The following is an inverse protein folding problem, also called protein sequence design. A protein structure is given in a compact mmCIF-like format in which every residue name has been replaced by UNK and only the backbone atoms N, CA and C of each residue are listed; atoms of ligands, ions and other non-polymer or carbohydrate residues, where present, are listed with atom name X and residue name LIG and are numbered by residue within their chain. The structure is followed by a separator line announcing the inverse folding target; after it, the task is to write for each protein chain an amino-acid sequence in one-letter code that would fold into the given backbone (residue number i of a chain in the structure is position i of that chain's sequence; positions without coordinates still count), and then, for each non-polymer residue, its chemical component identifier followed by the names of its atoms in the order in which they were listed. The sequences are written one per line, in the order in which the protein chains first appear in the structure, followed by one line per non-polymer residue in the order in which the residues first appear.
data_IF_840829927736
#
_entry.id   IF_840829927736
#
_cell.length_a   1.000
_cell.length_b   1.000
_cell.length_c   1.000
_cell.angle_alpha   90.00
_cell.angle_beta   90.00
_cell.angle_gamma   90.00
#
_symmetry.space_group_name_H-M   'P 1'
#
loop_
_entity.id
_entity.type
_entity.pdbx_description
1 polymer ?
#
# COMPACT_ATOMS: atom_id res chain seq x y z
N UNK A 1 -21.32 -0.17 10.91
CA UNK A 1 -21.96 1.07 10.76
C UNK A 1 -22.25 1.15 8.77
N UNK A 2 -23.32 2.14 8.37
CA UNK A 2 -23.20 1.58 7.08
C UNK A 2 -21.99 2.43 6.66
N UNK A 3 -21.61 2.12 5.18
CA UNK A 3 -20.06 2.40 4.51
C UNK A 3 -20.11 4.11 4.38
N UNK A 4 -20.87 4.35 3.80
CA UNK A 4 -20.94 6.06 3.27
C UNK A 4 -21.04 6.89 4.32
N UNK A 5 -21.62 6.45 5.92
CA UNK A 5 -21.67 7.42 7.09
C UNK A 5 -19.69 6.80 8.10
N UNK A 6 -19.41 5.84 7.47
CA UNK A 6 -18.02 5.30 7.93
C UNK A 6 -17.13 6.39 7.01
N UNK A 7 -17.21 6.08 6.09
CA UNK A 7 -16.39 7.06 5.55
C UNK A 7 -16.34 8.75 5.53
N UNK A 8 -17.36 9.19 5.54
CA UNK A 8 -17.97 10.91 6.12
C UNK A 8 -17.01 10.92 7.07
N UNK A 9 -17.50 10.45 8.31
CA UNK A 9 -16.60 10.22 9.54
C UNK A 9 -15.00 9.80 9.35
N UNK A 10 -14.29 9.01 8.43
CA UNK A 10 -13.19 8.91 8.43
C UNK A 10 -12.29 10.45 7.12
N UNK A 11 -13.09 10.54 6.70
CA UNK A 11 -12.63 12.17 5.61
C UNK A 11 -12.46 13.14 6.61
N UNK A 12 -13.66 13.30 7.61
CA UNK A 12 -13.43 14.67 8.60
C UNK A 12 -12.59 14.25 9.72
N UNK A 13 -12.26 13.26 10.15
CA UNK A 13 -10.74 12.77 10.74
C UNK A 13 -9.48 13.35 10.04
N UNK A 14 -9.32 12.46 8.96
CA UNK A 14 -8.35 13.07 7.98
C UNK A 14 -7.94 14.36 7.75
N UNK A 15 -9.07 15.20 7.29
CA UNK A 15 -9.08 16.55 7.84
C UNK A 15 -8.74 17.32 8.34
N UNK A 16 -8.97 17.11 9.52
CA UNK A 16 -8.26 17.35 10.92
C UNK A 16 -7.43 17.19 11.00
N UNK A 17 -6.92 15.65 11.00
CA UNK A 17 -5.21 15.19 10.89
C UNK A 17 -4.77 16.08 10.65
N UNK A 18 -4.89 16.43 8.55
CA UNK A 18 -3.92 17.17 8.18
C UNK A 18 -3.97 18.69 8.47
N UNK A 19 -4.81 19.28 9.07
CA UNK A 19 -4.97 20.95 9.71
C UNK A 19 -3.79 20.79 10.88
N UNK A 20 -4.45 20.27 11.87
CA UNK A 20 -3.36 19.58 12.79
C UNK A 20 -1.90 19.48 13.40
N UNK A 21 -1.88 18.74 12.62
CA UNK A 21 -0.46 17.43 12.25
C UNK A 21 0.51 18.37 11.82
N UNK A 22 1.02 19.98 11.67
CA UNK A 22 2.19 20.64 11.01
C UNK A 22 3.32 19.57 10.25
N UNK A 23 3.75 18.98 11.41
CA UNK A 23 5.22 18.15 11.34
C UNK A 23 5.04 17.09 10.24
N UNK A 24 4.43 16.16 10.58
CA UNK A 24 3.64 15.78 9.60
C UNK A 24 2.91 15.77 8.52
N UNK A 25 3.00 16.90 7.85
CA UNK A 25 2.50 17.70 6.57
C UNK A 25 3.62 18.33 6.38
N UNK A 26 4.80 18.61 6.58
CA UNK A 26 5.79 18.85 6.51
C UNK A 26 6.52 17.74 5.89
N UNK A 27 6.95 16.99 6.18
CA UNK A 27 7.16 15.75 6.44
C UNK A 27 7.14 15.03 4.86
N UNK A 28 5.32 14.77 5.00
CA UNK A 28 4.60 14.13 3.67
C UNK A 28 5.10 15.36 2.14
N UNK A 29 4.98 16.62 2.55
CA UNK A 29 5.01 17.65 1.42
C UNK A 29 6.71 17.65 1.05
N UNK A 30 7.18 17.52 1.65
CA UNK A 30 8.98 16.90 1.77
C UNK A 30 9.18 15.65 0.46
N UNK A 31 8.63 14.49 1.01
CA UNK A 31 8.53 13.60 -0.22
C UNK A 31 7.97 13.92 -1.77
N UNK A 32 6.56 14.14 -1.45
CA UNK A 32 5.70 14.73 -2.57
C UNK A 32 6.78 15.59 -3.21
N UNK A 33 6.98 16.86 -3.04
CA UNK A 33 8.27 17.94 -3.95
C UNK A 33 9.23 16.71 -4.53
N UNK A 34 10.03 15.92 -3.58
CA UNK A 34 11.30 15.03 -4.56
C UNK A 34 10.67 14.48 -5.60
N UNK A 35 9.31 13.77 -5.41
CA UNK A 35 8.77 12.43 -5.99
C UNK A 35 8.47 13.58 -7.61
N UNK A 36 7.56 14.60 -7.45
CA UNK A 36 7.18 15.43 -8.41
C UNK A 36 7.84 16.39 -8.74
N UNK A 37 9.33 16.95 -8.32
CA UNK A 37 9.96 17.47 -8.57
C UNK A 37 9.70 19.31 -8.67
N UNK A 38 8.23 19.53 -7.89
CA UNK A 38 7.58 20.52 -7.58
C UNK A 38 7.79 21.35 -6.06
N UNK A 39 7.55 22.66 -6.38
CA UNK A 39 7.49 23.59 -5.47
C UNK A 39 6.73 23.25 -4.08
N UNK A 40 6.53 22.85 -2.83
CA UNK A 40 5.93 23.22 -1.85
C UNK A 40 4.60 23.98 -1.62
N UNK A 41 4.82 24.98 -2.82
CA UNK A 41 3.43 26.74 -2.59
C UNK A 41 2.89 26.02 -4.13
N UNK A 42 3.26 25.00 -4.74
CA UNK A 42 2.67 24.23 -5.54
C UNK A 42 0.92 23.62 -4.98
N UNK A 43 -0.09 24.30 -5.69
CA UNK A 43 -1.58 23.59 -5.25
C UNK A 43 -1.24 22.12 -5.69
N UNK A 44 -0.91 21.52 -6.66
CA UNK A 44 -1.19 20.17 -6.07
C UNK A 44 -0.24 19.14 -5.21
N UNK A 45 0.96 19.78 -4.93
CA UNK A 45 1.47 19.32 -3.70
C UNK A 45 0.66 19.32 -2.66
N UNK A 46 -0.27 20.37 -2.11
CA UNK A 46 -1.01 20.69 -0.95
C UNK A 46 -2.28 19.24 -1.28
N UNK A 47 -2.79 19.60 -2.88
CA UNK A 47 -3.61 18.61 -2.32
C UNK A 47 -3.44 17.08 -2.68
N UNK A 48 -2.38 16.79 -3.06
CA UNK A 48 -1.50 15.12 -2.90
C UNK A 48 -1.43 15.03 -1.34
N UNK A 49 -0.80 16.12 -0.41
CA UNK A 49 -0.66 15.84 0.92
C UNK A 49 -1.72 15.74 1.83
N UNK A 50 -2.82 16.16 1.12
CA UNK A 50 -4.20 16.13 1.71
C UNK A 50 -5.14 15.05 1.25
N UNK A 51 -4.51 14.44 0.40
CA UNK A 51 -5.27 13.36 -0.44
C UNK A 51 -4.64 12.28 0.59
N UNK A 52 -3.10 11.77 0.99
CA UNK A 52 -2.45 10.95 1.70
C UNK A 52 -3.20 11.55 3.17
N UNK A 53 -3.42 12.43 4.21
CA UNK A 53 -4.20 12.60 5.43
C UNK A 53 -5.26 11.38 5.54
N UNK A 54 -6.37 11.90 3.82
CA UNK A 54 -7.74 11.37 3.63
C UNK A 54 -7.95 9.73 3.76
N UNK A 55 -6.22 9.15 2.77
CA UNK A 55 -6.15 7.97 2.18
C UNK A 55 -5.78 7.44 4.04
N UNK A 56 -4.95 7.71 4.69
CA UNK A 56 -5.00 7.16 6.17
C UNK A 56 -5.92 6.82 6.78
N UNK A 57 -6.70 8.14 7.25
CA UNK A 57 -7.80 7.76 7.76
C UNK A 57 -9.01 7.05 7.44
N UNK A 58 -9.12 6.52 5.76
CA UNK A 58 -9.92 5.50 5.35
C UNK A 58 -9.46 4.12 5.73
N UNK A 59 -8.01 4.43 5.33
CA UNK A 59 -6.58 3.20 6.18
C UNK A 59 -7.25 2.17 7.00
N UNK A 60 -7.24 3.17 7.79
CA UNK A 60 -8.02 2.75 9.39
C UNK A 60 -9.39 2.40 9.16
N UNK A 61 -10.06 3.04 9.10
CA UNK A 61 -11.34 2.32 8.80
C UNK A 61 -11.66 1.59 8.37
N UNK A 62 -10.80 1.30 7.07
CA UNK A 62 -11.13 -0.10 6.39
C UNK A 62 -10.40 -1.64 7.35
N UNK A 63 -9.17 -0.99 7.80
CA UNK A 63 -9.26 -1.69 8.85
C UNK A 63 -9.74 -2.46 10.31
N UNK A 64 -10.87 -1.68 10.45
CA UNK A 64 -11.55 -1.84 11.26
C UNK A 64 -12.87 -2.87 10.93
N UNK A 65 -13.20 -2.77 9.56
CA UNK A 65 -14.36 -3.61 8.48
C UNK A 65 -13.37 -4.66 8.30
N UNK A 66 -12.69 -4.95 7.30
CA UNK A 66 -11.61 -5.94 6.73
C UNK A 66 -11.39 -6.73 7.73
N UNK A 67 -11.39 -6.83 9.26
CA UNK A 67 -11.10 -7.55 10.06
C UNK A 67 -12.32 -8.87 9.79
N UNK A 68 -13.43 -8.15 9.84
CA UNK A 68 -15.11 -8.73 9.94
C UNK A 68 -15.25 -9.55 8.88
N UNK A 69 -14.75 -9.29 7.24
CA UNK A 69 -14.87 -9.51 6.25
C UNK A 69 -15.28 -10.79 6.05
N UNK A 70 -15.87 -11.56 5.10
CA UNK A 70 -15.59 -13.16 5.09
C UNK A 70 -14.91 -13.62 4.38
N UNK A 71 -14.40 -14.47 3.74
CA UNK A 71 -13.38 -14.86 2.44
C UNK A 71 -14.05 -14.38 0.61
N UNK A 72 -15.32 -15.03 0.86
CA UNK A 72 -15.99 -14.58 -0.25
C UNK A 72 -16.22 -12.97 -0.64
N UNK A 73 -16.51 -12.32 0.43
CA UNK A 73 -16.61 -10.64 0.13
C UNK A 73 -14.99 -10.57 -0.11
N UNK A 74 -14.21 -11.45 -0.33
CA UNK A 74 -12.91 -10.70 -1.36
C UNK A 74 -12.80 -11.30 -2.76
N UNK A 75 -13.32 -12.57 -2.73
CA UNK A 75 -13.53 -13.13 -3.86
C UNK A 75 -14.48 -12.18 -4.50
N UNK A 76 -15.53 -11.95 -4.29
CA UNK A 76 -16.30 -11.87 -4.86
C UNK A 76 -16.67 -10.24 -5.37
N UNK A 77 -15.45 -9.68 -6.20
CA UNK A 77 -15.56 -8.55 -6.95
C UNK A 77 -15.53 -7.33 -5.97
N UNK A 78 -15.13 -7.43 -5.14
CA UNK A 78 -14.26 -6.27 -3.81
C UNK A 78 -13.50 -5.45 -4.96
N UNK A 79 -12.46 -6.71 -5.61
CA UNK A 79 -11.02 -6.14 -5.80
C UNK A 79 -11.26 -6.26 -7.13
N UNK A 80 -10.60 -5.11 -8.17
CA UNK A 80 -9.99 -5.62 -9.28
C UNK A 80 -8.29 -5.96 -9.31
N UNK A 81 -8.14 -7.37 -10.10
CA UNK A 81 -6.87 -7.63 -9.80
C UNK A 81 -6.06 -7.51 -10.91
N UNK A 82 -5.10 -6.79 -11.08
CA UNK A 82 -3.83 -6.34 -12.12
C UNK A 82 -2.52 -7.88 -12.20
N UNK A 83 -2.93 -8.37 -12.55
CA UNK A 83 -1.78 -9.95 -12.66
C UNK A 83 -2.61 -11.02 -12.61
N UNK A 84 -1.69 -12.08 -11.82
CA UNK A 84 -2.61 -13.59 -11.82
C UNK A 84 -1.98 -14.11 -10.61
N UNK A 85 -2.75 -13.90 -9.44
CA UNK A 85 -2.15 -15.52 -8.99
C UNK A 85 -1.64 -16.27 -9.45
N UNK A 86 -1.61 -17.49 -10.20
CA UNK A 86 -1.00 -18.14 -10.70
C UNK A 86 0.45 -18.16 -11.32
N UNK A 87 1.13 -16.66 -10.44
CA UNK A 87 2.44 -16.64 -10.58
C UNK A 87 2.61 -16.81 -9.34
N UNK A 88 2.14 -16.71 -8.13
CA UNK A 88 2.52 -16.96 -6.83
C UNK A 88 2.45 -18.34 -6.77
N UNK A 89 1.35 -18.91 -7.09
CA UNK A 89 1.13 -20.89 -7.25
C UNK A 89 2.57 -21.28 -7.56
N UNK A 90 3.09 -21.00 -9.05
CA UNK A 90 4.31 -20.79 -9.59
C UNK A 90 5.11 -21.00 -9.14
N UNK A 91 5.71 -19.79 -8.15
CA UNK A 91 6.78 -20.11 -7.25
C UNK A 91 6.32 -20.56 -6.18
N UNK A 92 5.47 -20.55 -5.66
CA UNK A 92 5.34 -21.57 -4.04
C UNK A 92 5.66 -23.39 -5.20
N UNK A 93 5.61 -23.93 -5.99
CA UNK A 93 5.84 -24.54 -6.43
C UNK A 93 7.31 -24.83 -6.36
N UNK A 94 7.99 -24.56 -6.32
CA UNK A 94 9.27 -24.32 -6.17
C UNK A 94 9.76 -24.88 -4.69
N UNK A 95 8.91 -24.54 -3.81
CA UNK A 95 9.26 -25.04 -2.17
C UNK A 95 10.29 -24.07 -1.44
N UNK A 96 10.15 -22.85 -1.95
CA UNK A 96 11.26 -21.61 -1.24
C UNK A 96 10.25 -20.99 -0.70
N UNK A 97 8.93 -20.74 -0.64
CA UNK A 97 8.08 -19.99 -0.32
C UNK A 97 8.43 -18.41 -0.87
N UNK A 98 7.36 -17.47 -0.72
CA UNK A 98 7.54 -16.19 -1.71
C UNK A 98 7.25 -14.86 -0.03
N UNK A 99 8.29 -14.11 -0.64
CA UNK A 99 8.35 -12.93 0.04
C UNK A 99 7.39 -11.98 -0.69
N UNK A 100 6.43 -11.17 -0.62
CA UNK A 100 5.71 -10.36 -1.08
C UNK A 100 6.41 -8.98 -0.47
N UNK A 101 6.80 -7.94 -1.59
CA UNK A 101 7.39 -6.78 -1.15
C UNK A 101 6.13 -5.73 -1.78
N UNK A 102 5.77 -4.76 -0.84
CA UNK A 102 5.10 -3.61 -0.86
C UNK A 102 5.56 -2.26 -0.71
N UNK A 103 5.23 -1.61 -0.69
CA UNK A 103 5.28 -0.05 0.02
C UNK A 103 3.87 0.25 0.26
N UNK A 104 3.94 1.50 1.73
CA UNK A 104 2.61 1.97 2.33
C UNK A 104 1.74 3.03 1.25
N UNK A 105 1.55 2.43 -0.02
CA UNK A 105 0.81 2.71 -0.92
C UNK A 105 -0.95 2.17 -0.93
N UNK A 106 -1.87 2.88 -1.09
CA UNK A 106 -3.18 1.96 -1.19
C UNK A 106 -3.54 1.96 0.56
N UNK A 107 -4.47 0.65 0.18
CA UNK A 107 -4.75 0.22 1.26
C UNK A 107 -4.11 -1.23 1.36
N UNK A 108 -2.65 -0.90 2.37
CA UNK A 108 -1.53 -2.02 2.44
C UNK A 108 -2.26 -3.13 3.26
N UNK A 109 -3.31 -3.09 4.10
CA UNK A 109 -3.76 -3.90 4.63
C UNK A 109 -4.60 -4.99 4.28
N UNK A 110 -5.34 -4.23 2.97
CA UNK A 110 -6.34 -5.22 2.31
C UNK A 110 -5.41 -6.08 1.28
N UNK A 111 -4.63 -5.75 0.98
CA UNK A 111 -3.08 -6.82 0.66
C UNK A 111 -3.23 -7.81 1.54
N UNK A 112 -2.48 -8.03 2.89
CA UNK A 112 -2.99 -9.06 3.63
C UNK A 112 -3.66 -10.20 3.97
N UNK A 113 -4.76 -9.60 3.66
CA UNK A 113 -6.56 -10.12 3.76
C UNK A 113 -6.62 -10.64 2.25
N UNK A 114 -6.26 -10.19 0.99
CA UNK A 114 -6.59 -10.62 -0.20
C UNK A 114 -5.58 -11.86 -0.71
N UNK A 115 -4.34 -11.69 -0.22
CA UNK A 115 -3.24 -13.27 0.00
C UNK A 115 -4.01 -14.09 1.25
N UNK A 116 -4.65 -13.64 2.38
CA UNK A 116 -5.42 -15.19 3.18
C UNK A 116 -6.16 -15.91 2.32
N UNK A 117 -7.27 -14.42 1.94
CA UNK A 117 -8.27 -15.21 1.26
C UNK A 117 -8.55 -16.38 -0.27
N UNK A 118 -7.44 -15.95 -0.63
CA UNK A 118 -7.14 -16.89 -1.36
C UNK A 118 -6.17 -18.08 -1.17
N UNK A 119 -5.62 -18.55 0.13
CA UNK A 119 -5.91 -19.47 0.91
C UNK A 119 -4.11 -20.03 1.18
N UNK A 120 -3.33 -18.38 1.07
CA UNK A 120 -1.84 -18.86 1.36
C UNK A 120 -1.88 -18.69 2.76
N UNK A 121 -0.84 -18.84 3.64
CA UNK A 121 -0.63 -18.83 4.82
C UNK A 121 0.16 -17.55 5.09
N UNK A 122 -0.18 -16.82 5.74
CA UNK A 122 0.47 -15.11 5.73
C UNK A 122 1.48 -14.55 7.42
N UNK A 123 2.55 -14.39 7.29
CA UNK A 123 3.78 -13.37 7.71
C UNK A 123 3.82 -12.10 7.56
N UNK A 124 3.32 -11.27 8.36
CA UNK A 124 3.51 -9.79 7.94
C UNK A 124 4.37 -9.55 9.03
N UNK A 125 5.60 -8.75 8.52
CA UNK A 125 6.71 -7.79 9.65
C UNK A 125 5.95 -6.74 9.44
N UNK A 126 5.79 -6.02 11.29
CA UNK A 126 5.42 -5.09 11.45
C UNK A 126 6.34 -4.29 12.81
N UNK A 127 7.11 -3.21 12.33
CA UNK A 127 7.35 -2.19 13.03
C UNK A 127 6.84 -1.49 14.30
N UNK A 128 7.44 -1.18 15.37
CA UNK A 128 6.18 -0.59 16.39
C UNK A 128 6.65 0.97 15.79
N UNK A 129 5.35 1.60 15.88
CA UNK A 129 5.72 3.18 15.11
C UNK A 129 4.86 3.99 16.48
N UNK A 130 3.90 3.37 17.13
CA UNK A 130 2.53 4.09 18.05
C UNK A 130 2.97 3.27 19.80
N UNK A 131 1.87 4.38 20.38
CA UNK A 131 2.07 3.67 21.68
C UNK A 131 1.28 2.07 21.48
N UNK A 132 1.94 1.43 22.48
CA UNK A 132 1.83 0.14 22.75
C UNK A 132 0.42 -0.31 22.18
N UNK A 133 -0.56 0.33 23.13
CA UNK A 133 -2.13 -0.09 22.54
C UNK A 133 -2.56 0.41 21.66
N UNK A 134 -2.25 1.24 20.83
CA UNK A 134 -2.42 1.35 19.26
C UNK A 134 -1.61 0.42 18.60
N UNK A 135 -0.62 0.23 18.82
CA UNK A 135 0.27 -1.11 18.08
C UNK A 135 -0.45 -2.50 18.35
N UNK A 136 -0.84 -2.74 19.65
CA UNK A 136 -1.29 -3.97 19.72
C UNK A 136 -3.03 -4.37 19.73
N UNK A 137 -3.65 -3.29 19.81
CA UNK A 137 -5.20 -3.09 18.53
C UNK A 137 -5.00 -3.18 17.22
N UNK A 138 -3.98 -2.82 16.74
CA UNK A 138 -3.86 -3.26 14.68
C UNK A 138 -3.28 -4.18 14.99
N UNK A 139 -2.55 -4.92 15.58
CA UNK A 139 -1.78 -6.22 15.46
C UNK A 139 -3.14 -7.14 15.49
N UNK A 140 -3.87 -7.26 16.59
CA UNK A 140 -5.15 -8.04 16.97
C UNK A 140 -5.81 -8.12 16.08
N UNK A 141 -6.37 -6.92 15.26
CA UNK A 141 -7.21 -6.61 14.08
C UNK A 141 -6.26 -7.17 12.69
N UNK A 142 -5.51 -7.31 12.51
CA UNK A 142 -4.23 -7.70 11.30
C UNK A 142 -4.79 -9.56 11.63
N UNK A 143 -4.34 -9.82 12.82
CA UNK A 143 -4.07 -11.29 12.78
C UNK A 143 -5.66 -12.10 13.48
N UNK A 144 -6.29 -11.18 13.08
CA UNK A 144 -7.79 -12.11 13.17
C UNK A 144 -8.36 -13.24 12.20
N UNK A 145 -7.39 -13.40 11.23
CA UNK A 145 -7.81 -14.01 10.00
C UNK A 145 -6.99 -15.12 9.78
N UNK A 146 -5.73 -15.17 10.92
CA UNK A 146 -4.53 -15.98 10.92
C UNK A 146 -3.51 -15.79 10.38
N UNK A 147 -3.72 -14.23 10.01
CA UNK A 147 -1.64 -13.46 9.64
C UNK A 147 -1.21 -13.55 10.48
N UNK A 148 0.17 -14.16 10.69
CA UNK A 148 1.32 -14.25 11.62
C UNK A 148 1.61 -12.83 11.92
N UNK A 149 1.60 -12.18 12.87
CA UNK A 149 2.15 -10.80 12.85
C UNK A 149 3.51 -10.88 13.74
N UNK A 150 4.48 -10.31 12.96
CA UNK A 150 5.71 -10.12 13.86
C UNK A 150 6.77 -9.04 14.10
N UNK A 151 7.21 -8.96 14.57
CA UNK A 151 8.47 -7.65 14.73
C UNK A 151 9.39 -7.93 14.18
N UNK A 152 10.66 -7.03 13.22
CA UNK A 152 11.35 -6.75 13.09
C UNK A 152 12.90 -6.86 14.23
N UNK A 153 12.73 -8.18 14.75
CA UNK A 153 13.15 -8.31 15.82
C UNK A 153 14.37 -9.82 15.19
N UNK A 154 15.33 -10.15 15.68
CA UNK A 154 16.37 -11.29 15.58
C UNK A 154 14.97 -12.87 15.65
N UNK A 155 14.41 -12.95 16.67
CA UNK A 155 13.53 -13.44 16.52
C UNK A 155 12.29 -13.62 16.00
N UNK A 156 11.82 -12.45 15.33
CA UNK A 156 11.03 -12.31 14.18
C UNK A 156 11.63 -12.52 12.76
N UNK A 157 13.21 -12.20 13.05
CA UNK A 157 13.54 -12.69 11.29
C UNK A 157 13.80 -14.39 11.12
N UNK A 158 13.81 -14.56 12.31
CA UNK A 158 14.06 -16.27 12.45
C UNK A 158 12.59 -16.77 11.80
N UNK A 159 11.78 -15.97 12.64
CA UNK A 159 10.29 -16.80 11.78
C UNK A 159 9.88 -16.33 10.75
N UNK A 160 10.51 -15.25 9.95
CA UNK A 160 10.44 -15.26 8.82
C UNK A 160 10.89 -16.47 7.95
N UNK A 161 12.15 -16.40 8.10
CA UNK A 161 12.93 -17.64 7.33
C UNK A 161 12.14 -18.85 8.03
N UNK A 162 11.75 -18.90 9.30
CA UNK A 162 10.89 -20.45 8.96
C UNK A 162 9.48 -21.13 8.38
N UNK A 163 8.94 -19.58 8.08
CA UNK A 163 7.60 -19.48 7.41
C UNK A 163 7.72 -20.19 5.99
N UNK A 164 9.17 -18.97 5.45
CA UNK A 164 9.86 -19.38 4.03
C UNK A 164 10.08 -21.00 3.75
N UNK A 165 10.51 -21.59 4.77
CA UNK A 165 11.41 -22.86 4.85
C UNK A 165 10.40 -23.79 4.61
N UNK A 166 8.67 -23.51 5.64
CA UNK A 166 7.90 -23.71 5.33
C UNK A 166 6.85 -23.97 4.16
N UNK A 167 7.65 -23.37 3.14
CA UNK A 167 6.72 -22.79 1.54
C UNK A 167 5.56 -21.67 1.90
N UNK A 168 5.62 -21.21 2.76
CA UNK A 168 4.55 -19.94 2.93
C UNK A 168 5.06 -18.67 2.85
N UNK A 169 4.09 -17.54 2.95
CA UNK A 169 4.48 -16.58 2.43
C UNK A 169 4.51 -15.17 3.44
N UNK A 170 5.31 -14.27 3.38
CA UNK A 170 5.81 -13.84 4.21
C UNK A 170 5.81 -11.64 3.25
N UNK A 171 5.11 -11.16 4.17
CA UNK A 171 4.58 -9.70 3.61
C UNK A 171 6.14 -8.64 3.81
N UNK A 172 6.98 -7.64 3.40
CA UNK A 172 7.67 -6.91 3.91
C UNK A 172 7.35 -5.63 2.52
N UNK A 173 7.16 -4.32 3.62
CA UNK A 173 7.38 -3.35 2.94
C UNK A 173 8.42 -2.53 3.09
N UNK A 174 9.12 -1.63 1.90
CA UNK A 174 10.42 -1.65 1.48
C UNK A 174 10.25 0.15 1.49
N UNK A 175 9.56 0.68 1.21
CA UNK A 175 10.27 2.16 1.25
C UNK A 175 10.19 2.78 2.24
N UNK A 176 10.45 2.37 3.73
CA UNK A 176 10.85 2.62 4.59
C UNK A 176 12.10 2.10 4.94
N UNK A 177 13.44 3.07 5.56
CA UNK A 177 14.10 2.64 6.48
C UNK A 177 13.62 2.91 8.23
N UNK A 178 13.57 2.07 8.35
CA UNK A 178 13.03 1.96 10.27
C UNK A 178 13.95 1.92 10.94
N UNK A 179 15.52 1.25 10.62
CA UNK A 179 16.41 1.32 11.70
C UNK A 179 17.66 2.29 11.25
N UNK A 180 17.78 2.94 10.21
CA UNK A 180 18.22 3.90 10.11
C UNK A 180 19.95 3.31 9.23
N UNK A 181 19.66 2.10 9.13
CA UNK A 181 20.91 0.79 8.31
C UNK A 181 20.52 0.49 7.25
N UNK A 182 19.62 1.13 6.09
CA UNK A 182 19.17 0.50 5.37
C UNK A 182 20.70 0.77 4.38
N UNK A 183 20.60 0.29 3.15
CA UNK A 183 21.50 0.06 1.71
C UNK A 183 21.22 1.76 1.11
N UNK A 184 22.04 2.05 0.60
CA UNK A 184 22.59 3.38 0.20
C UNK A 184 21.45 2.91 -1.29
N UNK A 185 21.04 3.75 -2.23
CA UNK A 185 19.75 3.51 -2.85
C UNK A 185 19.86 5.00 -3.59
N UNK A 186 19.58 4.91 -5.45
CA UNK A 186 18.81 6.22 -5.89
C UNK A 186 17.46 5.96 -5.76
N UNK A 187 16.34 6.71 -5.49
CA UNK A 187 15.39 6.21 -4.70
C UNK A 187 14.42 7.52 -5.80
N UNK A 188 13.95 7.74 -6.77
CA UNK A 188 13.21 8.98 -7.27
C UNK A 188 14.20 10.15 -7.75
N UNK A 189 15.30 9.24 -8.22
CA UNK A 189 16.73 10.44 -8.75
C UNK A 189 17.32 11.05 -7.44
N UNK A 190 17.45 10.68 -6.02
CA UNK A 190 18.05 11.37 -5.08
C UNK A 190 18.66 10.13 -4.11
N UNK A 191 19.34 10.42 -3.40
CA UNK A 191 19.91 9.60 -2.39
C UNK A 191 19.48 9.20 -1.31
N UNK A 192 19.30 7.89 -0.57
CA UNK A 192 18.52 7.52 0.23
C UNK A 192 18.80 6.37 0.73
N UNK A 193 18.47 6.05 1.46
CA UNK A 193 18.52 4.40 2.12
C UNK A 193 17.37 4.00 2.26
N UNK A 194 16.76 2.62 1.77
CA UNK A 194 15.93 1.39 2.10
C UNK A 194 16.41 0.69 2.62
N UNK A 195 15.27 -0.31 3.22
CA UNK A 195 15.62 -1.92 3.83
C UNK A 195 16.00 -2.71 2.72
N UNK A 196 16.87 -3.37 2.91
CA UNK A 196 17.70 -4.63 2.29
C UNK A 196 16.73 -5.85 2.42
N UNK A 197 15.89 -5.88 3.44
CA UNK A 197 15.44 -7.33 4.04
C UNK A 197 15.50 -8.10 3.57
N UNK A 198 14.12 -7.32 2.34
CA UNK A 198 13.55 -8.84 1.28
C UNK A 198 14.64 -9.52 0.74
N UNK A 199 15.31 -8.59 0.13
CA UNK A 199 16.67 -8.82 -0.80
C UNK A 199 17.47 -10.14 -0.11
N UNK A 200 18.14 -9.96 0.83
CA UNK A 200 18.93 -10.10 1.83
C UNK A 200 18.20 -11.18 2.15
N UNK A 201 16.85 -11.08 2.73
CA UNK A 201 16.11 -13.05 2.71
C UNK A 201 16.05 -13.94 1.92
N UNK A 202 15.56 -13.02 0.80
CA UNK A 202 15.22 -13.99 -0.57
C UNK A 202 16.37 -14.57 -0.88
N UNK A 203 17.72 -13.67 -1.62
CA UNK A 203 19.32 -14.26 -1.52
C UNK A 203 19.37 -15.47 -0.31
N UNK A 204 19.39 -15.25 0.55
CA UNK A 204 19.60 -16.81 1.86
C UNK A 204 18.51 -17.80 1.77
N UNK A 205 17.33 -17.60 1.27
CA UNK A 205 16.14 -18.82 1.36
C UNK A 205 15.88 -19.42 -0.04
N UNK A 206 16.20 -18.83 -1.03
CA UNK A 206 15.93 -19.08 -2.75
C UNK A 206 14.40 -18.78 -2.82
N UNK A 207 13.87 -17.38 -1.58
CA UNK A 207 12.54 -17.33 -2.16
C UNK A 207 12.33 -16.51 -3.16
N UNK A 208 10.80 -16.63 -3.68
CA UNK A 208 10.66 -15.88 -5.10
C UNK A 208 10.38 -14.11 -4.29
N UNK A 209 10.55 -12.87 -4.57
CA UNK A 209 9.99 -11.88 -4.59
C UNK A 209 9.27 -11.31 -5.27
N UNK A 210 8.09 -10.92 -4.94
CA UNK A 210 7.32 -10.82 -5.79
C UNK A 210 6.61 -9.34 -5.37
N UNK A 211 6.51 -8.27 -6.00
CA UNK A 211 6.05 -7.03 -6.13
C UNK A 211 4.84 -7.28 -5.90
N UNK A 212 3.79 -6.37 -4.58
CA UNK A 212 2.16 -6.40 -4.78
C UNK A 212 1.80 -4.89 -4.31
N UNK A 213 1.10 -4.28 -4.89
CA UNK A 213 0.52 -3.19 -4.77
C UNK A 213 -0.85 -3.00 -4.53
N UNK A 214 -1.36 -1.84 -4.13
CA UNK A 214 -3.12 -1.66 -4.11
C UNK A 214 -3.48 -0.07 -4.12
N UNK A 215 -4.38 -0.34 -4.85
CA UNK A 215 -5.20 1.08 -5.36
C UNK A 215 -6.87 1.63 -4.46
N UNK A 216 -6.72 2.36 -3.74
CA UNK A 216 -8.55 2.53 -3.79
C UNK A 216 -8.55 3.24 -4.94
N UNK A 217 -9.99 2.39 -5.28
CA UNK A 217 -11.16 3.21 -6.44
C UNK A 217 -12.20 3.60 -6.10
N UNK A 218 -13.23 4.51 -6.88
CA UNK A 218 -14.69 4.17 -6.14
C UNK A 218 -15.33 3.04 -5.77
N UNK A 219 -15.20 2.26 -6.62
CA UNK A 219 -15.53 0.63 -6.59
C UNK A 219 -15.24 -0.48 -5.82
N UNK A 220 -13.58 -0.07 -4.96
CA UNK A 220 -13.05 -0.55 -4.21
C UNK A 220 -11.71 -0.62 -4.06
N UNK A 221 -10.81 -2.11 -4.18
CA UNK A 221 -9.35 -1.67 -4.73
C UNK A 221 -9.35 -2.41 -5.53
N UNK A 222 -8.09 -1.74 -6.29
CA UNK A 222 -7.06 -2.79 -6.94
C UNK A 222 -6.16 -3.25 -6.70
N UNK A 223 -6.07 -4.96 -7.15
CA UNK A 223 -4.44 -5.27 -6.45
C UNK A 223 -3.67 -5.27 -7.64
N UNK A 224 -2.10 -5.21 -7.45
CA UNK A 224 -1.51 -5.60 -8.72
C UNK A 224 -0.12 -5.87 -8.41
N UNK A 225 -0.15 -7.41 -9.12
CA UNK A 225 0.53 -8.58 -8.78
C UNK A 225 1.61 -8.82 -10.22
N UNK A 226 2.95 -8.25 -9.96
CA UNK A 226 3.81 -8.18 -10.67
C UNK A 226 4.80 -9.47 -10.72
N UNK A 227 5.65 -9.34 -12.15
CA UNK A 227 6.64 -10.33 -11.99
C UNK A 227 7.32 -10.59 -10.94
N UNK A 228 7.85 -12.08 -10.48
CA UNK A 228 8.61 -12.45 -9.47
C UNK A 228 10.18 -12.42 -9.72
N UNK A 229 10.80 -12.10 -8.69
CA UNK A 229 12.04 -11.44 -9.20
C UNK A 229 12.92 -12.60 -8.10
N UNK A 230 14.25 -13.19 -8.72
CA UNK A 230 14.84 -14.17 -7.88
C UNK A 230 16.21 -13.61 -7.38
N UNK A 231 17.01 -13.45 -6.93
CA UNK A 231 17.96 -12.80 -6.16
C UNK A 231 19.34 -14.06 -6.54
N UNK A 232 20.14 -13.70 -7.35
CA UNK A 232 21.60 -14.97 -7.34
C UNK A 232 21.66 -14.85 -5.72
N UNK A 233 22.35 -16.15 -5.43
CA UNK A 233 23.67 -16.80 -4.41
C UNK A 233 24.80 -16.88 -4.87
N UNK A 234 25.73 -15.74 -4.83
CA UNK A 234 27.06 -15.73 -4.97
C UNK A 234 28.05 -15.41 -3.73
N UNK A 235 29.47 -16.05 -3.45
CA UNK A 235 30.28 -15.93 -2.67
C UNK A 235 30.32 -14.56 -1.71
N UNK A 236 29.63 -13.11 -3.13
CA UNK A 236 29.95 -11.74 -2.65
C UNK A 236 28.33 -11.72 -2.45
N UNK A 237 28.04 -11.57 -0.90
CA UNK A 237 26.79 -10.99 -0.46
C UNK A 237 26.45 -9.74 -0.69
N UNK A 238 27.57 -8.51 -0.35
CA UNK A 238 27.17 -7.24 -0.73
C UNK A 238 26.97 -7.02 -2.61
N UNK A 239 27.50 -7.61 -3.51
CA UNK A 239 27.07 -7.90 -4.47
C UNK A 239 25.81 -8.00 -4.47
N UNK A 240 25.10 -9.23 -4.41
CA UNK A 240 23.97 -9.80 -4.95
C UNK A 240 23.15 -8.82 -4.38
N UNK A 241 23.27 -8.11 -3.08
CA UNK A 241 22.32 -7.70 -2.13
C UNK A 241 22.24 -6.06 -3.23
N UNK A 242 23.49 -5.53 -3.50
CA UNK A 242 23.46 -4.51 -4.43
C UNK A 242 22.37 -4.51 -5.62
N UNK A 243 22.92 -5.55 -6.45
CA UNK A 243 22.27 -5.96 -7.32
C UNK A 243 20.82 -6.33 -7.42
N UNK A 244 19.94 -6.85 -6.66
CA UNK A 244 18.92 -7.28 -5.88
C UNK A 244 18.29 -5.63 -5.33
N UNK A 245 18.86 -4.84 -4.80
CA UNK A 245 17.71 -3.68 -4.43
C UNK A 245 18.04 -2.81 -5.90
N UNK A 246 19.26 -3.13 -6.40
CA UNK A 246 19.40 -2.17 -8.31
C UNK A 246 18.08 -2.54 -8.79
N UNK A 247 17.43 -3.74 -8.87
CA UNK A 247 16.60 -4.23 -9.47
C UNK A 247 14.61 -3.78 -8.83
N UNK A 248 14.82 -3.61 -7.37
CA UNK A 248 13.91 -3.79 -6.44
C UNK A 248 13.27 -2.30 -6.93
N UNK A 249 14.42 -1.14 -6.50
CA UNK A 249 13.71 0.24 -6.47
C UNK A 249 12.70 0.87 -7.46
N UNK A 250 12.98 0.75 -8.75
CA UNK A 250 12.56 1.28 -9.96
C UNK A 250 10.92 0.06 -9.60
N UNK A 251 10.76 -0.82 -9.45
CA UNK A 251 9.57 -1.60 -9.18
C UNK A 251 8.82 -0.96 -8.03
N UNK A 252 9.88 -0.35 -6.56
CA UNK A 252 8.42 0.45 -5.82
C UNK A 252 8.55 1.68 -6.30
N UNK A 253 9.24 2.14 -7.14
CA UNK A 253 9.12 3.95 -7.76
C UNK A 253 7.74 3.49 -8.58
N UNK A 254 7.40 2.58 -9.56
CA UNK A 254 6.86 2.67 -10.40
C UNK A 254 5.36 2.06 -8.92
N UNK A 255 5.67 1.16 -8.39
CA UNK A 255 4.39 0.95 -7.33
C UNK A 255 3.98 2.41 -6.76
N UNK A 256 4.92 3.08 -6.35
CA UNK A 256 4.47 4.37 -5.58
C UNK A 256 3.69 5.53 -6.35
N UNK A 257 4.67 5.78 -7.84
CA UNK A 257 3.70 6.55 -8.70
C UNK A 257 2.30 5.93 -9.31
N UNK A 258 2.29 4.80 -9.31
CA UNK A 258 1.04 4.42 -9.73
C UNK A 258 -0.43 5.32 -9.13
N UNK A 259 0.09 5.45 -7.59
CA UNK A 259 -1.47 6.36 -6.67
C UNK A 259 -0.40 7.18 -5.53
N UNK A 260 0.11 7.89 -6.35
CA UNK A 260 1.09 8.49 -5.30
C UNK A 260 -0.01 9.45 -4.17
N UNK A 261 -0.64 9.74 -4.54
CA UNK A 261 -2.31 10.67 -3.88
C UNK A 261 -2.59 9.81 -2.40
N UNK A 262 -1.98 8.65 -2.63
CA UNK A 262 -2.46 7.21 -1.49
C UNK A 262 -0.89 6.91 -0.92
N UNK A 263 0.41 7.18 -1.62
CA UNK A 263 1.25 7.06 -0.74
C UNK A 263 1.34 7.64 0.54
N UNK A 264 0.88 6.86 1.84
CA UNK A 264 0.64 6.86 3.25
C UNK A 264 2.16 6.58 3.75
N UNK A 265 3.34 7.90 3.93
CA UNK A 265 4.54 8.32 3.55
C UNK A 265 4.99 9.12 4.74
N UNK A 266 4.59 9.48 6.26
CA UNK A 266 4.59 10.10 7.08
C UNK A 266 6.34 11.12 7.44
N UNK A 267 6.90 10.14 7.63
CA UNK A 267 8.23 9.97 7.40
C UNK A 267 8.71 10.61 6.41
N UNK A 268 10.04 11.64 6.94
CA UNK A 268 11.28 11.66 5.54
C UNK A 268 11.99 10.71 4.88
N UNK A 269 11.49 10.37 3.52
CA UNK A 269 12.26 9.46 2.75
C UNK A 269 14.07 9.35 2.73
N UNK A 270 13.75 10.97 2.34
CA UNK A 270 15.05 11.61 2.04
C UNK A 270 15.67 12.89 3.68
N UNK A 271 16.11 12.67 4.01
CA UNK A 271 16.40 13.42 5.74
C UNK A 271 17.55 14.47 5.13
N UNK A 272 18.44 13.99 4.21
CA UNK A 272 19.37 14.65 3.81
C UNK A 272 19.23 15.54 2.85
N UNK A 273 18.44 15.61 2.02
CA UNK A 273 17.87 16.52 1.07
C UNK A 273 16.71 17.73 1.77
N UNK A 274 17.48 19.14 1.89
CA UNK A 274 17.42 20.47 2.67
C UNK A 274 16.00 20.73 1.63
N UNK A 275 14.99 21.41 1.74
CA UNK A 275 13.61 21.11 1.34
C UNK A 275 14.03 22.32 0.42
N UNK A 276 14.92 23.08 0.41
CA UNK A 276 15.48 23.90 -1.21
C UNK A 276 16.47 23.77 -1.80
N UNK A 277 16.51 22.25 -2.02
CA UNK A 277 18.01 21.95 -2.62
C UNK A 277 17.49 20.82 -3.49
N UNK A 278 15.88 20.80 -3.89
CA UNK A 278 15.28 19.98 -4.69
C UNK A 278 15.61 21.15 -5.94
N UNK A 279 16.33 19.47 -6.40
CA UNK A 279 16.61 19.53 -7.86
C UNK A 279 15.21 19.24 -8.72
N UNK A 280 14.53 20.68 -9.59
CA UNK A 280 13.67 20.65 -10.44
C UNK A 280 14.28 19.74 -11.70
N UNK A 281 13.75 18.69 -11.92
CA UNK A 281 14.35 17.71 -13.23
C UNK A 281 13.66 19.00 -14.65
N UNK A 282 14.90 18.53 -15.44
CA UNK A 282 14.06 19.64 -15.94
C UNK A 282 12.96 19.31 -17.60
N UNK A 283 12.35 20.19 -17.57
CA UNK A 283 11.07 19.66 -18.74
C UNK A 283 11.70 18.43 -19.31
N UNK A 284 10.86 17.63 -19.69
CA UNK A 284 11.17 16.26 -20.46
C UNK A 284 11.87 15.14 -20.25
N UNK A 285 11.84 15.10 -18.86
CA UNK A 285 11.96 13.17 -17.60
C UNK A 285 11.25 12.37 -18.42
N UNK A 286 11.11 11.19 -18.56
CA UNK A 286 10.21 10.49 -18.28
C UNK A 286 9.35 10.20 -17.12
N UNK A 287 9.90 10.84 -16.18
CA UNK A 287 9.05 11.05 -15.28
C UNK A 287 7.77 12.10 -15.71
N UNK A 288 7.71 12.76 -15.80
CA UNK A 288 6.99 13.89 -16.27
C UNK A 288 6.15 13.76 -16.71
N UNK A 289 5.66 12.98 -18.03
CA UNK A 289 4.81 12.89 -18.96
C UNK A 289 3.47 11.74 -18.12
N UNK A 290 3.98 10.69 -17.61
CA UNK A 290 2.91 9.59 -17.86
C UNK A 290 2.41 9.82 -16.35
N UNK A 291 2.80 10.51 -15.31
CA UNK A 291 2.77 10.66 -13.90
C UNK A 291 1.29 11.51 -14.03
N UNK A 292 2.10 12.81 -14.55
CA UNK A 292 1.17 13.99 -14.68
C UNK A 292 0.10 13.90 -15.50
N UNK A 293 -0.15 13.29 -16.29
CA UNK A 293 -1.22 13.54 -17.13
C UNK A 293 -2.22 12.39 -16.73
N UNK A 294 -2.12 11.36 -15.91
CA UNK A 294 -2.51 10.14 -14.94
C UNK A 294 -2.91 10.93 -13.83
N UNK A 295 -2.61 12.11 -13.28
CA UNK A 295 -2.82 12.79 -12.37
C UNK A 295 -3.69 13.62 -12.22
N UNK A 296 -3.40 14.65 -13.36
CA UNK A 296 -4.14 15.39 -13.70
C UNK A 296 -5.71 15.14 -14.32
N UNK A 297 -5.71 13.85 -14.99
CA UNK A 297 -6.64 12.99 -15.55
C UNK A 297 -7.82 12.53 -14.22
N UNK A 298 -7.21 12.64 -13.46
CA UNK A 298 -7.86 11.98 -12.23
C UNK A 298 -8.72 12.92 -11.05
N UNK A 299 -8.11 14.19 -11.06
CA UNK A 299 -8.46 15.43 -10.24
C UNK A 299 -9.36 15.76 -10.41
N UNK A 300 -10.35 16.07 -11.60
CA UNK A 300 -12.11 16.60 -12.33
C UNK A 300 -12.66 15.33 -11.55
N UNK A 301 -12.18 14.04 -11.70
CA UNK A 301 -13.47 12.90 -11.27
C UNK A 301 -13.51 13.07 -9.91
N UNK A 302 -13.01 13.32 -8.88
CA UNK A 302 -12.74 13.27 -7.99
C UNK A 302 -14.04 14.98 -7.65
N UNK A 303 -14.15 16.05 -8.63
CA UNK A 303 -14.68 17.54 -8.12
C UNK A 303 -16.19 16.74 -8.88
N UNK A 304 -16.46 16.02 -9.62
CA UNK A 304 -17.52 15.65 -10.25
C UNK A 304 -18.63 15.39 -9.84
N UNK A 305 -18.27 14.27 -8.44
CA UNK A 305 -18.94 13.29 -8.00
C UNK A 305 -20.37 13.97 -6.80
N UNK A 306 -20.02 15.15 -6.66
CA UNK A 306 -20.63 15.80 -6.04
C UNK A 306 -22.12 16.85 -6.15
N UNK A 307 -22.24 16.49 -7.60
CA UNK A 307 -23.39 17.47 -7.78
C UNK A 307 -24.48 16.47 -9.25
N UNK A 308 -24.37 15.83 -8.80
CA UNK A 308 -25.70 15.10 -9.89
C UNK A 308 -26.26 13.51 -9.02
N UNK A 309 -26.78 13.65 -8.21
CA UNK A 309 -27.87 12.77 -7.67
C UNK A 309 -29.31 12.88 -8.30
N UNK A 310 -29.98 11.58 -9.13
CA UNK A 310 -30.79 12.12 -9.89
C UNK A 310 -31.86 12.12 -8.66
N UNK A 311 -33.31 12.61 -9.30
CA UNK A 311 -34.07 12.97 -8.10
C UNK A 311 -34.72 11.41 -8.17
N UNK A 312 -35.21 11.44 -7.13
CA UNK A 312 -35.70 9.87 -6.80
C UNK A 312 -37.38 9.91 -7.37
N UNK A 313 -37.91 9.34 -8.19
CA UNK A 313 -39.19 9.37 -8.56
C UNK A 313 -40.11 8.48 -7.48
N UNK A 314 -40.74 9.52 -7.17
CA UNK A 314 -42.09 8.49 -6.09
C UNK A 314 -42.48 8.09 -6.95
N UNK A 315 -42.98 6.74 -6.47
CA UNK A 315 -43.78 5.63 -7.03
C UNK A 315 -44.89 5.46 -6.16
N UNK A 316 -46.04 6.06 -7.13
CA UNK A 316 -47.44 6.05 -6.88
C UNK A 316 -47.90 4.40 -6.47
N UNK A 317 -48.16 3.99 -4.88
CA UNK A 317 -48.96 2.90 -4.55
C UNK A 317 -50.03 3.16 -5.23
N UNK A 318 -50.80 2.08 -6.31
CA UNK A 318 -51.99 1.67 -6.53
C UNK A 318 -52.51 0.12 -5.71
N UNK A 319 -53.39 0.54 -4.66
CA UNK A 319 -53.60 -0.72 -4.47
C UNK A 319 -54.77 -1.08 -4.87
N UNK A 320 -54.54 -2.81 -5.24
CA UNK A 320 -55.78 -3.78 -6.10
C UNK A 320 -56.25 -4.96 -5.21
N UNK A 321 -56.72 -4.54 -4.35
CA UNK A 321 -57.93 -5.86 -3.58
C UNK A 321 -58.51 -7.15 -4.43
N UNK A 322 -58.18 -8.04 -4.42
CA UNK A 322 -58.88 -9.50 -4.86
C UNK A 322 -58.74 -10.58 -4.27
N UNK A 323 -59.01 -11.43 -3.10
CA UNK A 323 -59.94 -12.41 -3.06
C UNK A 323 -58.70 -13.62 -3.03
N UNK A 324 -59.18 -14.13 -2.20
CA UNK A 324 -59.30 -15.66 -1.08
C UNK A 324 -59.26 -16.56 -2.86
N UNK A 325 -58.87 -17.36 -2.44
CA UNK A 325 -59.27 -19.21 -1.96
C UNK A 325 -58.23 -20.26 -2.20
N UNK A 326 -58.18 -21.24 -1.46
CA UNK A 326 -58.06 -22.75 -1.30
C UNK A 326 -57.18 -23.16 -2.36
N UNK A 327 -55.76 -24.47 -1.39
CA UNK A 327 -55.98 -25.45 -1.24
C UNK A 327 -54.54 -25.24 -0.63
#
# INVERSE_FOLDING_TARGET
MPGPIRNYISLRLGSLSYRLSQGYRQNVESNIRIVTGRDSNDAEVRELTRSIFLTNALNFADLLTLAWRSRNWFARGSQVVYGDWAVVDKALKRGKGVIFVSAHVGCFDFIGQSIHAHGYTLTVVTGRTTSRFVFDGVTWLRGRRGTKMVEPTPSGIRHVIRSLRNNECVVLVADRDFFENGHEVEFFGHKTTLPPGAVRIARDTGAAVIPIFTRRTHSGHEVRIMDPMYIEQTRDVQADVAEGMKRLVPVLEEGISSALEQWVMFQRVWPEVAPDSIRIFPTGSPLESPLLERVAQKLPEIRSSDESAPPRRRGTEEIASGDAADV
#
